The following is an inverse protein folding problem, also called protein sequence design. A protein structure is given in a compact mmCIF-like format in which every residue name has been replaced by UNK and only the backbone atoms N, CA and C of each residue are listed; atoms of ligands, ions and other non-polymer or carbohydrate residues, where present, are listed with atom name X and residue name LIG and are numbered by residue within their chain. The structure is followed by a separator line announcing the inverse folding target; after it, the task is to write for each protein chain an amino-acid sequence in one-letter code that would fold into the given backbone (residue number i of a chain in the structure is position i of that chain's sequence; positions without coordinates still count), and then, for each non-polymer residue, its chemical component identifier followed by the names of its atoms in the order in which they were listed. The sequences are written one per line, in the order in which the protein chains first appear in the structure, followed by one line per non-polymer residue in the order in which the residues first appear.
data_IF_762265319350
#
_entry.id   IF_762265319350
#
_cell.length_a   1.000
_cell.length_b   1.000
_cell.length_c   1.000
_cell.angle_alpha   90.00
_cell.angle_beta   90.00
_cell.angle_gamma   90.00
#
_symmetry.space_group_name_H-M   'P 1'
#
loop_
_entity.id
_entity.type
_entity.pdbx_description
1 polymer ?
#
# COMPACT_ATOMS: atom_id res chain seq x y z
N UNK A 1 -15.48 14.90 14.71
CA UNK A 1 -14.55 16.01 14.62
C UNK A 1 -14.15 16.05 13.27
N UNK A 2 -15.14 16.42 12.39
CA UNK A 2 -14.19 16.92 10.49
C UNK A 2 -12.99 18.22 10.56
N UNK A 3 -12.06 17.32 10.11
CA UNK A 3 -10.95 18.34 10.02
C UNK A 3 -11.33 19.20 8.65
N UNK A 4 -10.89 20.32 8.29
CA UNK A 4 -11.03 21.17 7.21
C UNK A 4 -10.87 20.17 5.71
N UNK A 5 -10.95 20.73 4.88
CA UNK A 5 -10.88 19.57 3.36
C UNK A 5 -9.45 20.04 3.45
N UNK A 6 -8.76 21.33 3.02
CA UNK A 6 -7.14 21.19 3.24
C UNK A 6 -6.32 21.21 4.43
N UNK A 7 -6.41 20.30 5.27
CA UNK A 7 -5.87 19.97 6.37
C UNK A 7 -4.80 19.27 6.30
N UNK A 8 -3.63 19.01 6.58
CA UNK A 8 -2.65 18.05 6.22
C UNK A 8 -2.81 17.05 7.24
N UNK A 9 -2.90 15.54 6.75
CA UNK A 9 -3.00 14.28 7.35
C UNK A 9 -2.03 13.70 7.88
N UNK A 10 -1.89 13.41 9.22
CA UNK A 10 -0.87 12.14 9.20
C UNK A 10 -1.02 10.75 9.01
N UNK A 11 -0.14 9.90 8.84
CA UNK A 11 -0.25 8.90 8.36
C UNK A 11 -1.27 7.61 9.29
N UNK A 12 -1.20 8.18 10.87
CA UNK A 12 -2.22 7.29 10.92
C UNK A 12 -3.69 7.87 10.74
N UNK A 13 -3.86 9.22 10.65
CA UNK A 13 -5.13 9.53 10.37
C UNK A 13 -5.27 9.13 8.80
N UNK A 14 -4.35 8.76 7.68
CA UNK A 14 -4.85 8.66 6.67
C UNK A 14 -5.32 7.02 6.19
N UNK A 15 -4.25 6.11 7.50
CA UNK A 15 -4.18 5.18 7.18
C UNK A 15 -6.00 4.46 8.17
N UNK A 16 -6.58 5.49 9.19
CA UNK A 16 -7.67 4.86 9.90
C UNK A 16 -8.84 5.30 8.87
N UNK A 17 -8.85 6.32 7.66
CA UNK A 17 -9.96 7.22 6.46
C UNK A 17 -9.94 5.68 5.54
N UNK A 18 -8.92 5.68 5.26
CA UNK A 18 -8.69 4.11 3.95
C UNK A 18 -8.71 3.08 4.79
N UNK A 19 -8.80 2.16 5.41
CA UNK A 19 -8.50 1.05 6.42
C UNK A 19 -7.41 0.58 5.19
N UNK A 20 -6.45 1.52 5.35
CA UNK A 20 -5.10 0.40 5.15
C UNK A 20 -3.81 1.04 6.00
N UNK A 21 -3.45 -0.29 6.52
CA UNK A 21 -1.92 -0.09 7.48
C UNK A 21 -1.03 0.76 7.36
N UNK A 22 -0.79 1.32 8.51
CA UNK A 22 0.48 2.38 8.09
C UNK A 22 1.77 2.08 7.42
N UNK A 23 1.90 0.27 7.28
CA UNK A 23 3.71 -0.06 6.77
C UNK A 23 3.26 0.46 5.65
N UNK A 24 2.01 -0.07 5.04
CA UNK A 24 1.60 -0.57 3.80
C UNK A 24 1.92 0.97 2.97
N UNK A 25 0.88 2.47 3.71
CA UNK A 25 0.95 3.68 3.04
C UNK A 25 2.47 3.75 3.20
N UNK A 26 3.39 3.49 3.90
CA UNK A 26 5.08 4.09 3.39
C UNK A 26 5.24 2.86 2.76
N UNK A 27 5.07 2.05 2.26
CA UNK A 27 5.73 1.00 1.25
C UNK A 27 5.46 1.23 -0.01
N UNK A 28 3.70 2.05 0.23
CA UNK A 28 3.59 3.23 -1.08
C UNK A 28 4.74 4.14 -1.57
N UNK A 29 4.73 5.01 -0.36
CA UNK A 29 5.38 5.88 -0.83
C UNK A 29 6.88 5.64 -1.21
N UNK A 30 6.96 4.36 -1.08
CA UNK A 30 8.40 3.61 -2.53
C UNK A 30 8.44 3.35 -3.54
N UNK A 31 7.08 3.07 -3.74
CA UNK A 31 6.62 3.03 -5.14
C UNK A 31 6.32 3.70 -5.93
N UNK A 32 5.30 4.87 -5.62
CA UNK A 32 4.88 5.88 -6.11
C UNK A 32 5.13 7.37 -5.67
N UNK A 33 6.54 7.29 -6.95
CA UNK A 33 6.71 8.88 -6.36
C UNK A 33 6.81 9.97 -6.08
N UNK A 34 4.86 10.06 -6.89
CA UNK A 34 4.64 11.25 -6.95
C UNK A 34 3.40 11.29 -5.75
N UNK A 35 3.39 10.39 -4.94
CA UNK A 35 3.44 10.30 -3.46
C UNK A 35 4.34 10.92 -2.33
N UNK A 36 4.14 12.31 -2.40
CA UNK A 36 5.49 12.96 -1.45
C UNK A 36 4.87 13.51 -0.18
N UNK A 37 5.18 12.59 1.04
CA UNK A 37 4.86 12.91 2.21
C UNK A 37 5.51 14.81 2.38
N UNK A 38 5.29 15.35 3.31
CA UNK A 38 6.36 16.47 3.80
C UNK A 38 6.76 15.79 5.12
N UNK A 39 7.89 15.86 5.28
CA UNK A 39 8.60 15.65 6.51
C UNK A 39 8.78 16.73 7.75
N UNK A 40 8.44 16.49 8.10
CA UNK A 40 8.53 17.50 9.02
C UNK A 40 10.04 17.29 10.24
N UNK A 41 10.64 18.11 10.96
CA UNK A 41 11.16 17.52 12.23
C UNK A 41 10.55 17.14 13.35
N UNK A 42 11.45 15.61 13.38
CA UNK A 42 11.04 14.50 14.35
C UNK A 42 10.33 13.27 13.74
N UNK A 43 10.62 13.11 12.29
CA UNK A 43 10.25 11.81 11.64
C UNK A 43 8.50 11.68 11.03
N UNK A 44 8.18 12.60 11.47
CA UNK A 44 6.31 12.21 11.01
C UNK A 44 6.07 13.26 9.99
N UNK A 45 5.14 12.26 8.92
CA UNK A 45 4.91 12.32 7.98
C UNK A 45 3.35 12.89 7.89
N UNK A 46 3.42 13.93 7.43
CA UNK A 46 1.81 15.09 7.06
C UNK A 46 1.69 14.65 5.27
N UNK A 47 0.30 14.06 5.41
CA UNK A 47 0.14 14.11 3.35
C UNK A 47 -0.74 15.42 3.32
N UNK A 48 -0.59 16.18 2.06
CA UNK A 48 -1.41 16.98 1.85
C UNK A 48 -2.48 16.46 1.42
N UNK A 49 -3.68 16.90 1.14
CA UNK A 49 -5.09 16.47 0.70
C UNK A 49 -5.23 16.35 -0.70
N UNK A 50 -4.28 16.50 -1.76
CA UNK A 50 -4.00 15.80 -2.99
C UNK A 50 -2.91 14.54 -2.87
N UNK A 51 -2.21 14.57 -1.91
CA UNK A 51 -1.87 12.97 -1.81
C UNK A 51 -2.51 12.16 -1.10
N UNK A 52 -3.25 12.59 -0.52
CA UNK A 52 -4.72 11.78 0.07
C UNK A 52 -5.89 11.02 -1.35
N UNK A 53 -6.25 11.76 -1.77
CA UNK A 53 -6.96 11.78 -2.84
C UNK A 53 -6.22 10.79 -3.59
N UNK A 54 -5.27 11.29 -4.02
CA UNK A 54 -3.85 10.35 -4.55
C UNK A 54 -3.97 8.55 -4.48
N UNK A 55 -3.69 8.48 -2.87
CA UNK A 55 -3.49 7.27 -1.79
C UNK A 55 -5.05 6.54 -2.33
N UNK A 56 -5.92 7.35 -2.26
CA UNK A 56 -7.50 6.15 -2.22
C UNK A 56 -7.44 5.92 -3.70
N UNK A 57 -6.92 6.49 -4.93
CA UNK A 57 -7.13 6.58 -6.41
C UNK A 57 -6.35 5.11 -6.24
N UNK A 58 -5.14 5.23 -5.96
CA UNK A 58 -4.31 3.59 -5.59
C UNK A 58 -4.44 2.86 -5.44
N UNK A 59 -5.38 2.80 -3.67
CA UNK A 59 -5.84 1.93 -3.13
C UNK A 59 -7.40 1.22 -4.37
N UNK A 60 -8.08 2.15 -4.77
CA UNK A 60 -9.17 1.28 -5.51
C UNK A 60 -8.45 0.99 -7.18
N UNK A 61 -7.03 1.07 -7.30
CA UNK A 61 -6.77 0.40 -9.03
C UNK A 61 -6.57 -0.31 -8.12
N UNK A 62 -5.52 -0.89 -7.24
CA UNK A 62 -4.67 -2.32 -6.38
C UNK A 62 -6.20 -3.22 -6.00
N UNK A 63 -7.00 -2.48 -5.00
CA UNK A 63 -8.11 -3.44 -4.39
C UNK A 63 -9.53 -3.93 -5.31
N UNK A 64 -9.93 -2.91 -5.28
CA UNK A 64 -11.29 -2.88 -6.06
C UNK A 64 -11.04 -3.44 -7.86
N UNK A 65 -9.99 -2.85 -8.72
CA UNK A 65 -9.77 -3.15 -10.08
C UNK A 65 -8.74 -3.86 -10.70
N UNK A 66 -7.82 -5.01 -9.02
CA UNK A 66 -6.82 -5.57 -9.02
C UNK A 66 -5.58 -5.50 -9.76
N UNK A 67 -5.55 -4.16 -10.50
CA UNK A 67 -4.16 -3.80 -10.51
C UNK A 67 -2.78 -4.36 -9.85
N UNK A 68 -1.82 -4.31 -10.71
CA UNK A 68 -0.72 -4.32 -9.87
C UNK A 68 -0.23 -3.41 -9.69
N UNK A 69 0.67 -3.19 -8.35
CA UNK A 69 1.79 -2.08 -8.55
C UNK A 69 2.19 -1.31 -9.79
N UNK A 70 3.31 -1.92 -10.67
CA UNK A 70 3.31 -2.04 -12.06
C UNK A 70 2.47 -1.35 -12.70
N UNK A 71 0.95 -1.89 -12.80
CA UNK A 71 0.07 -1.74 -13.76
C UNK A 71 -0.39 -0.18 -13.45
N UNK A 72 -0.18 -0.13 -11.67
CA UNK A 72 -0.91 1.27 -11.41
C UNK A 72 -0.18 2.16 -11.57
N UNK A 73 1.88 1.84 -11.31
CA UNK A 73 2.81 3.12 -11.78
C UNK A 73 2.72 3.64 -13.63
N UNK A 74 2.50 2.41 -14.09
CA UNK A 74 2.51 2.43 -15.37
C UNK A 74 1.35 3.59 -15.76
N UNK A 75 0.03 3.50 -15.36
CA UNK A 75 -1.43 4.47 -15.71
C UNK A 75 -1.53 6.08 -14.79
N UNK A 76 -0.68 5.51 -14.14
CA UNK A 76 -0.12 6.79 -13.10
C UNK A 76 0.91 7.94 -14.03
N UNK A 77 1.45 7.42 -14.67
CA UNK A 77 2.45 7.85 -15.73
C UNK A 77 2.04 8.64 -16.82
N UNK A 78 1.21 7.89 -17.29
CA UNK A 78 0.30 7.63 -18.68
C UNK A 78 -0.47 9.62 -18.43
N UNK A 79 -1.08 9.27 -17.04
CA UNK A 79 -2.28 10.36 -16.00
C UNK A 79 -1.05 12.03 -15.69
N UNK A 80 0.01 11.86 -16.22
CA UNK A 80 0.48 13.10 -15.70
C UNK A 80 0.90 13.01 -13.80
N UNK A 81 0.62 11.81 -13.20
CA UNK A 81 0.27 11.92 -11.39
C UNK A 81 -0.95 12.42 -10.67
N UNK A 82 -1.93 12.85 -11.63
CA UNK A 82 -3.10 12.67 -11.21
C UNK A 82 -4.01 11.85 -11.49
N UNK A 83 -5.25 11.61 -10.53
CA UNK A 83 -6.06 10.12 -10.39
C UNK A 83 -7.10 11.36 -10.17
N UNK A 84 -8.12 12.07 -11.70
CA UNK A 84 -9.05 12.65 -11.16
C UNK A 84 -10.51 12.09 -11.19
N UNK A 85 -10.83 10.48 -12.19
CA UNK A 85 -11.23 9.83 -12.32
C UNK A 85 -10.58 8.27 -12.36
N UNK A 86 -10.95 7.61 -11.35
CA UNK A 86 -10.50 5.88 -11.27
C UNK A 86 -11.11 4.98 -12.39
N UNK A 87 -12.33 5.29 -12.14
CA UNK A 87 -13.06 4.48 -13.53
C UNK A 87 -12.69 4.62 -14.93
N UNK A 88 -13.20 6.00 -15.31
CA UNK A 88 -12.62 6.29 -16.29
C UNK A 88 -11.09 6.01 -17.06
N UNK A 89 -10.02 6.16 -16.35
CA UNK A 89 -8.55 5.75 -16.12
C UNK A 89 -8.57 4.25 -16.69
N UNK A 90 -9.33 3.32 -15.45
CA UNK A 90 -8.92 1.38 -15.96
C UNK A 90 -10.11 1.25 -16.70
N UNK A 91 -11.16 1.99 -17.49
CA UNK A 91 -11.92 1.77 -18.87
C UNK A 91 -10.92 2.28 -20.37
N UNK A 92 -10.25 3.39 -19.59
CA UNK A 92 -9.15 3.73 -21.28
C UNK A 92 -8.04 2.42 -21.22
N UNK A 93 -7.39 1.79 -19.70
CA UNK A 93 -6.38 1.00 -19.79
C UNK A 93 -7.38 -0.25 -20.36
N UNK A 94 -8.32 -0.37 -20.13
CA UNK A 94 -8.90 -1.67 -21.02
C UNK A 94 -9.28 -1.65 -22.53
N UNK A 95 -9.32 -0.78 -22.70
CA UNK A 95 -10.11 -0.61 -24.36
C UNK A 95 -8.14 -0.51 -25.02
N UNK A 96 -7.34 -0.27 -24.25
CA UNK A 96 -5.75 -0.20 -24.61
C UNK A 96 -5.25 -1.44 -24.90
N UNK A 97 -6.05 -2.66 -24.25
CA UNK A 97 -5.68 -3.54 -23.86
C UNK A 97 -4.28 -4.17 -23.43
N UNK A 98 -4.08 -3.43 -22.01
CA UNK A 98 -2.72 -3.00 -21.26
C UNK A 98 -2.66 -3.69 -20.24
N UNK A 99 -1.97 -5.10 -20.81
CA UNK A 99 -1.28 -6.61 -20.26
C UNK A 99 -0.93 -5.91 -18.64
N UNK A 100 -0.96 -5.01 -17.85
CA UNK A 100 -0.58 -4.61 -16.68
C UNK A 100 -2.22 -5.62 -15.76
N UNK A 101 -3.02 -5.78 -16.47
CA UNK A 101 -4.23 -6.56 -15.97
C UNK A 101 -3.93 -7.97 -15.44
N UNK A 102 -2.56 -8.12 -15.75
CA UNK A 102 -2.22 -9.83 -14.64
C UNK A 102 -2.55 -9.56 -13.53
N UNK A 103 -3.73 -10.52 -12.94
CA UNK A 103 -4.09 -10.69 -11.74
C UNK A 103 -2.77 -11.04 -10.36
N UNK A 104 -3.26 -9.73 -9.68
CA UNK A 104 -2.77 -10.15 -8.27
C UNK A 104 -3.44 -10.81 -7.50
N UNK A 105 -3.66 -12.06 -7.82
CA UNK A 105 -4.70 -13.18 -6.83
C UNK A 105 -3.90 -13.04 -5.50
N UNK A 106 -4.09 -12.20 -4.52
CA UNK A 106 -3.65 -12.31 -3.23
C UNK A 106 -3.75 -10.26 -2.83
N UNK A 107 -4.15 -10.10 -1.90
CA UNK A 107 -4.43 -8.87 -1.44
C UNK A 107 -2.80 -8.53 -0.87
N UNK A 108 -2.65 -7.19 -1.80
CA UNK A 108 -1.23 -6.55 -1.26
C UNK A 108 -1.14 -6.37 0.32
N UNK A 109 -2.47 -6.23 0.86
CA UNK A 109 -1.90 -6.52 2.49
C UNK A 109 -1.23 -8.25 3.26
N UNK A 110 -1.23 -8.73 2.28
CA UNK A 110 -0.79 -10.15 2.68
C UNK A 110 0.37 -10.76 1.78
N UNK A 111 0.42 -9.97 0.82
CA UNK A 111 1.56 -10.21 -0.50
C UNK A 111 3.12 -9.76 0.05
N UNK A 112 3.28 -9.40 0.80
CA UNK A 112 4.40 -8.74 1.60
C UNK A 112 4.85 -9.26 2.81
N UNK A 113 4.92 -10.61 3.02
CA UNK A 113 5.64 -10.90 4.06
C UNK A 113 6.97 -10.29 3.62
N UNK A 114 7.92 -9.99 3.66
CA UNK A 114 9.58 -9.90 3.16
C UNK A 114 9.49 -11.53 3.06
N UNK A 115 10.34 -12.12 1.46
CA UNK A 115 10.22 -13.32 1.65
C UNK A 115 11.95 -13.35 2.83
N UNK A 116 11.54 -14.60 3.77
CA UNK A 116 12.27 -14.34 4.99
C UNK A 116 13.44 -14.93 4.06
N UNK A 117 14.92 -13.70 4.64
CA UNK A 117 16.03 -14.35 4.39
C UNK A 117 16.00 -16.03 4.38
N UNK A 118 16.96 -16.28 3.53
CA UNK A 118 16.45 -18.12 3.63
C UNK A 118 17.14 -19.19 5.30
N UNK A 119 17.28 -17.81 5.61
CA UNK A 119 17.51 -18.61 7.14
C UNK A 119 16.86 -18.10 8.42
N UNK A 120 15.91 -16.88 8.28
CA UNK A 120 15.18 -16.50 8.92
C UNK A 120 14.05 -17.67 8.78
N UNK A 121 13.52 -18.17 7.75
CA UNK A 121 12.05 -19.23 8.06
C UNK A 121 12.83 -20.42 8.64
N UNK A 122 13.98 -20.69 8.34
CA UNK A 122 14.63 -21.62 9.18
C UNK A 122 15.01 -21.65 11.17
N UNK A 123 15.26 -20.36 11.29
CA UNK A 123 15.57 -19.85 12.44
C UNK A 123 13.95 -19.43 13.58
N UNK A 124 12.86 -19.43 12.15
CA UNK A 124 11.48 -19.25 12.98
C UNK A 124 11.09 -20.69 13.45
N UNK A 125 11.59 -21.42 12.27
CA UNK A 125 11.28 -22.97 12.70
C UNK A 125 11.71 -23.29 14.16
N UNK A 126 12.99 -23.35 14.88
CA UNK A 126 13.77 -23.56 15.33
C UNK A 126 13.37 -23.16 16.78
N UNK A 127 12.56 -21.66 16.56
CA UNK A 127 11.96 -21.08 17.87
C UNK A 127 10.84 -21.24 18.04
N UNK A 128 10.10 -21.65 17.08
CA UNK A 128 8.70 -22.18 17.29
C UNK A 128 8.97 -23.79 17.30
N UNK A 129 9.74 -24.74 17.24
CA UNK A 129 10.05 -25.83 18.05
C UNK A 129 10.29 -25.62 19.64
N UNK A 130 11.50 -24.70 19.72
CA UNK A 130 11.70 -24.60 21.55
C UNK A 130 10.50 -24.14 22.48
N UNK A 131 9.36 -23.55 21.65
CA UNK A 131 8.37 -22.93 22.31
C UNK A 131 7.17 -24.17 22.92
N UNK A 132 7.27 -25.03 21.80
CA UNK A 132 6.16 -26.00 21.57
C UNK A 132 6.75 -26.64 22.57
N UNK A 133 8.11 -27.21 22.92
CA UNK A 133 8.90 -27.98 23.96
C UNK A 133 8.52 -27.80 25.21
N UNK A 134 8.65 -25.96 25.29
CA UNK A 134 8.18 -25.25 26.70
C UNK A 134 6.97 -25.60 26.89
N UNK A 135 6.10 -25.64 25.84
CA UNK A 135 4.32 -25.24 26.69
C UNK A 135 4.18 -26.75 26.78
N UNK A 136 5.09 -28.05 26.53
CA UNK A 136 4.51 -28.94 26.89
C UNK A 136 5.29 -29.24 28.42
N UNK A 137 6.74 -29.24 28.33
CA UNK A 137 6.85 -29.31 30.01
C UNK A 137 6.10 -27.91 30.91
N UNK A 138 5.33 -27.59 30.32
CA UNK A 138 4.11 -26.26 31.71
C UNK A 138 3.07 -27.00 31.83
N UNK A 139 3.11 -27.84 30.33
CA UNK A 139 1.49 -28.89 30.79
C UNK A 139 0.95 -29.97 31.85
#
# INVERSE_FOLDING_TARGET
MQKSPDAFRTISEVSAELDVPQHVLRFWETKFKVVKPLKRGGGRRYYRPADVELIRGIRDLLYKHGFTIRGAQKLLKEQGGRIDNVDAMVSAARAEGNPALTQAAGDPATAEGKALPGDAKAELRAVLAELRELKEMLA
#
